data_IF_803925615351
#
_entry.id   IF_803925615351
#
_cell.length_a   1.000
_cell.length_b   1.000
_cell.length_c   1.000
_cell.angle_alpha   90.00
_cell.angle_beta   90.00
_cell.angle_gamma   90.00
#
_symmetry.space_group_name_H-M   'P 1'
#
loop_
_entity.id
_entity.type
_entity.pdbx_description
1 polymer ?
#
# COMPACT_ATOMS: atom_id res chain seq x y z
N UNK A 1 15.20 -0.07 -4.37
CA UNK A 1 14.63 -0.74 -3.25
C UNK A 1 13.68 -0.26 -3.10
N UNK A 2 12.30 -0.73 -2.94
CA UNK A 2 10.91 0.13 -2.43
C UNK A 2 11.03 0.50 -0.87
N UNK A 3 10.61 1.79 -0.96
CA UNK A 3 9.99 2.43 0.17
C UNK A 3 8.91 2.00 1.07
N UNK A 4 9.30 1.33 2.22
CA UNK A 4 8.12 0.89 3.10
C UNK A 4 7.90 1.66 3.62
N UNK A 5 6.32 1.47 4.15
CA UNK A 5 5.46 2.25 4.54
C UNK A 5 4.69 1.30 5.34
N UNK A 6 5.04 1.64 6.97
CA UNK A 6 4.16 0.97 7.73
C UNK A 6 2.99 1.62 8.51
N UNK A 7 2.14 1.23 9.27
CA UNK A 7 0.91 1.52 9.86
C UNK A 7 0.69 3.14 9.75
N UNK A 8 -0.27 3.79 9.03
CA UNK A 8 -0.31 4.94 9.27
C UNK A 8 0.81 5.92 8.84
N UNK A 9 1.59 5.45 7.33
CA UNK A 9 2.96 6.46 7.32
C UNK A 9 2.10 6.48 5.79
N UNK A 10 2.90 7.54 5.29
CA UNK A 10 3.10 8.09 3.70
C UNK A 10 4.18 8.32 3.46
N UNK A 11 4.61 8.30 1.82
CA UNK A 11 6.05 8.48 1.51
C UNK A 11 5.90 8.70 -0.33
N UNK A 12 6.80 9.30 -0.58
CA UNK A 12 7.02 9.35 -1.73
C UNK A 12 7.88 8.59 -2.45
N UNK A 13 8.38 7.78 -3.24
CA UNK A 13 9.41 7.43 -4.09
C UNK A 13 9.19 7.28 -5.64
N UNK A 14 10.35 8.00 -6.60
CA UNK A 14 10.25 7.93 -7.88
C UNK A 14 9.49 6.61 -8.50
N UNK A 15 10.04 5.24 -8.13
CA UNK A 15 9.91 4.09 -8.68
C UNK A 15 9.12 2.75 -8.08
N UNK A 16 9.55 2.81 -6.64
CA UNK A 16 8.96 1.79 -5.77
C UNK A 16 8.12 1.66 -4.33
N UNK A 17 7.09 1.72 -4.06
CA UNK A 17 6.60 1.26 -2.44
C UNK A 17 5.95 0.15 -2.28
N UNK A 18 6.67 -0.34 -1.02
CA UNK A 18 6.38 -1.25 -0.66
C UNK A 18 5.17 -1.18 0.89
N UNK A 19 4.63 -2.20 0.98
CA UNK A 19 3.60 -2.25 2.29
C UNK A 19 3.45 -3.37 2.80
N UNK A 20 4.11 -3.41 3.95
CA UNK A 20 4.35 -4.78 4.85
C UNK A 20 3.10 -4.99 5.57
N UNK A 21 2.58 -5.98 6.62
CA UNK A 21 1.44 -5.97 6.98
C UNK A 21 0.02 -5.62 6.49
N UNK A 22 -0.45 -5.84 5.54
CA UNK A 22 -1.79 -5.81 5.13
C UNK A 22 -2.77 -6.57 5.69
N UNK A 23 -2.72 -6.84 7.04
CA UNK A 23 -3.88 -7.67 7.51
C UNK A 23 -5.36 -7.03 7.09
N UNK A 24 -5.50 -6.01 7.60
CA UNK A 24 -6.73 -5.38 7.24
C UNK A 24 -6.88 -3.94 6.71
N UNK A 25 -4.94 -3.52 6.84
CA UNK A 25 -4.94 -2.36 5.74
C UNK A 25 -5.24 -1.80 4.59
N UNK A 26 -5.37 -1.13 3.93
CA UNK A 26 -5.08 -1.10 2.64
C UNK A 26 -3.63 0.11 2.01
N UNK A 27 -3.15 -1.09 0.68
CA UNK A 27 -2.02 0.07 0.42
C UNK A 27 -2.64 0.85 -0.47
N UNK A 28 -2.56 1.74 0.10
CA UNK A 28 -3.24 3.05 -1.18
C UNK A 28 -1.77 3.92 -1.94
N UNK A 29 -2.22 3.59 -3.35
CA UNK A 29 -0.72 4.52 -3.80
C UNK A 29 -1.11 5.33 -5.26
N UNK A 30 -0.97 7.06 -5.36
CA UNK A 30 -0.96 7.59 -6.66
C UNK A 30 0.37 7.66 -7.39
N UNK A 31 -0.10 7.49 -8.47
CA UNK A 31 0.75 7.05 -9.50
C UNK A 31 0.79 8.67 -10.00
N UNK A 32 1.75 9.43 -9.82
CA UNK A 32 1.91 10.79 -11.02
C UNK A 32 3.44 10.29 -12.04
N UNK A 33 3.26 11.62 -12.85
CA UNK A 33 4.30 11.62 -13.61
C UNK A 33 5.45 11.58 -13.48
N UNK A 34 6.00 12.66 -12.25
CA UNK A 34 7.19 12.15 -11.39
C UNK A 34 7.28 11.03 -10.80
N UNK A 35 6.58 10.28 -9.82
CA UNK A 35 6.61 9.17 -9.00
C UNK A 35 5.69 8.37 -8.06
N UNK A 36 5.53 7.71 -6.79
CA UNK A 36 4.65 7.40 -6.26
C UNK A 36 4.45 8.10 -5.00
N UNK A 37 3.34 8.20 -4.84
CA UNK A 37 2.79 8.46 -3.63
C UNK A 37 2.41 7.60 -2.35
N UNK A 38 2.84 6.83 -1.59
CA UNK A 38 1.98 6.15 -0.56
C UNK A 38 1.65 5.86 0.18
N UNK A 39 0.44 5.70 0.93
CA UNK A 39 -0.03 5.76 1.92
C UNK A 39 -0.59 4.38 2.71
N UNK A 40 -0.21 3.88 3.54
CA UNK A 40 -0.75 2.25 4.45
C UNK A 40 -2.04 3.23 5.61
N UNK A 41 -3.34 3.14 5.02
CA UNK A 41 -4.23 3.09 5.25
C UNK A 41 -5.10 2.25 6.06
N UNK A 42 -5.42 2.33 7.75
CA UNK A 42 -5.63 1.44 8.38
C UNK A 42 -7.56 1.41 7.94
N UNK A 43 -8.18 0.48 8.08
CA UNK A 43 -9.69 0.77 8.44
C UNK A 43 -10.47 2.14 8.66
N UNK A 44 -11.44 2.22 8.20
CA UNK A 44 -12.22 3.58 8.94
C UNK A 44 -12.21 4.53 8.59
N UNK A 45 -10.36 4.80 8.25
CA UNK A 45 -9.59 5.76 7.96
C UNK A 45 -9.72 6.49 6.46
N UNK A 46 -10.43 6.86 5.32
CA UNK A 46 -10.74 7.13 4.44
C UNK A 46 -10.58 9.00 4.59
N UNK A 47 -11.50 9.09 5.81
CA UNK A 47 -11.27 10.74 5.91
C UNK A 47 -9.84 10.91 6.17
N UNK A 48 -8.52 10.32 6.25
CA UNK A 48 -7.73 10.92 6.53
C UNK A 48 -7.05 10.99 4.90
N UNK A 49 -7.82 10.71 3.79
CA UNK A 49 -7.33 11.12 2.12
C UNK A 49 -6.94 12.55 2.41
N UNK A 50 -7.94 13.77 2.91
CA UNK A 50 -7.17 14.80 2.84
C UNK A 50 -5.50 15.35 3.09
N UNK A 51 -5.40 14.65 4.05
CA UNK A 51 -4.29 14.57 5.00
C UNK A 51 -3.00 14.33 3.91
N UNK A 52 -3.34 13.20 3.16
CA UNK A 52 -2.80 12.56 2.22
C UNK A 52 -2.78 13.37 1.10
N UNK A 53 -3.22 14.14 0.70
CA UNK A 53 -3.31 15.34 -0.34
C UNK A 53 -2.46 16.70 0.35
N UNK A 54 -2.77 16.99 1.22
CA UNK A 54 -1.71 18.00 1.79
C UNK A 54 -0.05 17.33 1.99
N UNK A 55 0.17 15.92 2.01
CA UNK A 55 1.13 15.54 2.41
C UNK A 55 1.89 15.12 0.49
N UNK A 56 1.06 14.75 -0.38
CA UNK A 56 1.25 14.88 -1.77
C UNK A 56 1.72 16.60 -1.99
N UNK A 57 1.04 17.80 -1.87
CA UNK A 57 0.85 18.95 -2.02
C UNK A 57 2.54 19.43 -1.73
N UNK A 58 2.62 18.89 0.16
CA UNK A 58 4.06 19.57 0.45
C UNK A 58 5.46 18.62 0.42
N UNK A 59 4.95 17.65 -1.10
CA UNK A 59 6.58 16.69 -0.89
C UNK A 59 6.57 16.22 -2.06
N UNK A 60 7.80 15.99 -2.73
CA UNK A 60 8.48 15.59 -3.42
C UNK A 60 8.13 17.10 -4.83
N UNK A 61 8.08 16.37 -6.40
CA UNK A 61 7.72 17.04 -7.48
C UNK A 61 6.57 17.69 -7.49
N UNK A 62 5.53 16.66 -6.86
CA UNK A 62 4.17 16.74 -7.40
C UNK A 62 4.17 16.44 -8.82
N UNK A 63 3.26 16.62 -9.64
CA UNK A 63 3.13 16.02 -10.97
C UNK A 63 1.73 15.65 -11.23
N UNK A 64 1.48 15.29 -12.50
CA UNK A 64 -0.09 14.86 -13.25
C UNK A 64 -0.50 13.77 -12.34
N UNK A 65 -1.63 13.59 -11.80
CA UNK A 65 -2.33 12.53 -11.53
C UNK A 65 -2.48 11.48 -12.66
N UNK A 66 -1.88 10.18 -12.75
CA UNK A 66 -2.52 9.26 -13.74
C UNK A 66 -3.24 8.18 -13.22
N UNK A 67 -2.96 7.91 -12.24
CA UNK A 67 -3.77 5.96 -11.97
C UNK A 67 -3.71 6.21 -10.29
N UNK A 68 -4.79 5.82 -9.40
CA UNK A 68 -5.14 5.77 -8.08
C UNK A 68 -5.14 4.03 -7.67
N UNK A 69 -3.85 3.67 -6.77
CA UNK A 69 -4.32 1.98 -6.61
C UNK A 69 -4.62 2.16 -4.74
N UNK A 70 -5.61 1.04 -4.92
CA UNK A 70 -5.82 0.53 -3.66
C UNK A 70 -5.98 -0.82 -3.10
N UNK A 71 -5.10 -1.66 -2.79
CA UNK A 71 -5.05 -3.47 -2.15
C UNK A 71 -5.19 -3.46 -1.20
N UNK A 72 -5.93 -4.46 -0.57
CA UNK A 72 -6.33 -5.05 0.75
C UNK A 72 -6.97 -6.27 0.21
N UNK A 73 -6.72 -6.78 1.69
CA UNK A 73 -7.55 -8.34 2.76
C UNK A 73 -8.97 -8.10 2.60
N UNK A 74 -9.86 -7.65 0.88
CA UNK A 74 -11.31 -7.25 1.32
C UNK A 74 -12.37 -8.11 2.15
N UNK A 75 -11.86 -9.45 2.68
CA UNK A 75 -12.66 -9.78 3.88
C UNK A 75 -12.24 -9.56 5.26
N UNK A 76 -11.16 -9.46 5.34
CA UNK A 76 -10.51 -8.47 6.68
C UNK A 76 -11.21 -7.10 6.89
N UNK A 77 -11.01 -6.48 5.87
CA UNK A 77 -11.61 -4.71 5.53
C UNK A 77 -12.63 -4.58 5.84
N UNK A 78 -13.54 -5.56 5.12
CA UNK A 78 -15.09 -5.15 4.66
C UNK A 78 -15.51 -6.85 5.34
N UNK A 79 -16.18 -6.84 6.86
CA UNK A 79 -16.86 -7.68 7.09
C UNK A 79 -18.75 -7.42 6.68
N UNK A 80 -18.87 -8.78 6.39
CA UNK A 80 -20.12 -9.06 5.36
C UNK A 80 -21.02 -7.91 4.83
N UNK A 81 -22.13 -7.86 3.98
CA UNK A 81 -22.63 -7.13 3.34
C UNK A 81 -22.99 -5.87 4.25
N UNK A 82 -22.79 -4.32 3.69
CA UNK A 82 -23.40 -3.13 4.85
C UNK A 82 -23.85 -2.39 3.55
N UNK A 83 -24.83 -1.87 4.10
CA UNK A 83 -25.91 -1.17 2.61
C UNK A 83 -26.46 -1.78 1.57
N UNK A 84 -26.39 -3.51 1.67
CA UNK A 84 -26.70 -3.98 0.92
C UNK A 84 -25.17 -4.47 -0.57
N UNK A 85 -24.04 -3.30 0.15
CA UNK A 85 -22.81 -3.98 -1.07
C UNK A 85 -22.21 -5.05 -0.51
N UNK A 86 -21.18 -5.54 -1.36
CA UNK A 86 -20.70 -6.61 -0.90
C UNK A 86 -19.17 -6.02 -0.76
N UNK A 87 -18.33 -7.05 -0.59
CA UNK A 87 -16.55 -6.07 -0.05
C UNK A 87 -15.68 -5.79 -1.32
N UNK A 88 -16.30 -6.01 -2.82
CA UNK A 88 -16.20 -5.24 -3.65
C UNK A 88 -16.97 -4.19 -4.20
N UNK A 89 -17.81 -3.96 -3.74
CA UNK A 89 -19.27 -2.68 -3.89
C UNK A 89 -19.00 -1.74 -2.79
N UNK A 90 -18.55 -2.29 -1.65
CA UNK A 90 -18.20 -1.14 -0.30
C UNK A 90 -16.06 -0.61 -0.55
N UNK A 91 -14.90 -1.86 -1.53
CA UNK A 91 -14.02 -1.05 -1.59
C UNK A 91 -14.09 -0.21 -2.42
N UNK A 92 -14.95 -0.10 -3.39
CA UNK A 92 -15.12 0.69 -4.91
C UNK A 92 -16.04 1.91 -4.12
N UNK A 93 -16.91 2.13 -3.11
CA UNK A 93 -17.10 3.07 -2.55
C UNK A 93 -16.49 3.84 -1.38
N UNK A 94 -15.08 3.24 -0.94
CA UNK A 94 -14.27 3.78 -0.13
C UNK A 94 -13.15 4.28 -0.99
N UNK A 95 -12.37 3.61 -2.42
CA UNK A 95 -11.79 3.97 -3.24
C UNK A 95 -12.47 5.86 -3.95
N UNK A 96 -13.43 5.88 -4.50
CA UNK A 96 -14.79 6.25 -4.97
C UNK A 96 -14.20 7.74 -3.74
N UNK A 97 -14.47 7.67 -2.75
CA UNK A 97 -14.68 8.77 -1.57
C UNK A 97 -13.35 9.49 -1.51
N UNK A 98 -11.97 8.31 -1.43
CA UNK A 98 -10.46 8.79 -1.42
C UNK A 98 -10.36 9.28 -2.87
N UNK A 99 -10.83 9.14 -4.24
CA UNK A 99 -10.49 9.60 -5.32
C UNK A 99 -11.06 11.54 -5.07
N UNK A 100 -12.14 11.39 -4.75
CA UNK A 100 -12.98 12.85 -4.39
C UNK A 100 -11.78 13.28 -3.33
N UNK A 101 -11.52 13.03 -2.31
CA UNK A 101 -10.95 13.77 -1.60
C UNK A 101 -9.30 14.16 -2.03
N UNK A 102 -9.12 13.61 -3.04
CA UNK A 102 -7.57 14.05 -3.65
C UNK A 102 -8.05 14.91 -4.85
N UNK A 103 -9.46 14.80 -5.29
CA UNK A 103 -9.17 15.68 -6.41
C UNK A 103 -9.08 14.84 -7.97
N UNK A 104 -9.29 13.44 -7.61
CA UNK A 104 -8.55 13.03 -8.54
C UNK A 104 -9.64 12.02 -9.66
N UNK A 105 -9.34 12.04 -10.83
CA UNK A 105 -10.20 11.79 -12.18
C UNK A 105 -9.63 10.56 -12.94
N UNK A 106 -10.03 9.58 -13.52
CA UNK A 106 -9.50 8.54 -13.78
C UNK A 106 -9.79 6.98 -13.50
N UNK A 107 -8.53 6.30 -13.92
CA UNK A 107 -8.75 4.61 -13.12
C UNK A 107 -8.05 4.40 -11.70
N UNK A 108 -9.05 3.97 -11.49
CA UNK A 108 -8.86 3.10 -9.90
C UNK A 108 -8.37 1.60 -10.49
N UNK A 109 -7.43 0.93 -9.27
CA UNK A 109 -6.85 -0.06 -9.43
C UNK A 109 -6.58 -0.76 -8.39
N UNK A 110 -7.18 -1.69 -7.94
CA UNK A 110 -7.18 -2.52 -6.91
C UNK A 110 -6.60 -4.49 -7.40
N UNK A 111 -6.46 -4.87 -6.55
CA UNK A 111 -6.16 -6.05 -5.46
C UNK A 111 -6.84 -6.83 -4.54
N UNK A 112 -7.76 -7.69 -4.78
CA UNK A 112 -7.93 -8.47 -3.16
C UNK A 112 -7.13 -9.50 -2.94
N UNK A 113 -6.48 -9.26 -1.83
CA UNK A 113 -5.29 -10.26 -1.25
C UNK A 113 -6.31 -11.63 -0.38
N UNK A 114 -7.41 -11.22 -0.71
CA UNK A 114 -8.27 -12.55 -0.15
C UNK A 114 -8.31 -13.67 -0.30
N UNK A 115 -8.04 -13.60 -1.99
CA UNK A 115 -7.88 -14.45 -2.75
C UNK A 115 -6.72 -15.69 -2.53
N UNK A 116 -6.23 -14.99 -1.63
CA UNK A 116 -4.59 -16.05 -1.05
C UNK A 116 -5.26 -16.70 -0.06
N UNK A 117 -5.99 -17.99 0.24
CA UNK A 117 -5.86 -18.88 1.02
C UNK A 117 -4.58 -19.63 2.11
N UNK A 118 -4.42 -18.15 2.55
CA UNK A 118 -3.37 -18.57 3.25
C UNK A 118 -3.17 -17.24 4.74
N UNK A 119 -4.19 -16.83 5.33
CA UNK A 119 -4.14 -17.38 6.33
C UNK A 119 -2.88 -17.88 7.43
N UNK A 120 -2.17 -17.93 7.04
CA UNK A 120 -1.11 -18.54 8.67
C UNK A 120 -1.26 -18.39 9.53
N UNK A 121 -2.06 -19.44 10.41
CA UNK A 121 -1.81 -19.29 11.97
C UNK A 121 -1.15 -18.97 12.82
N UNK A 122 0.42 -18.83 11.95
CA UNK A 122 1.34 -19.10 12.47
C UNK A 122 2.08 -17.72 12.96
N UNK A 123 1.76 -17.37 13.93
CA UNK A 123 2.05 -15.39 14.51
C UNK A 123 3.54 -15.29 14.12
N UNK A 124 3.29 -14.27 13.40
CA UNK A 124 4.77 -13.80 13.22
C UNK A 124 4.95 -12.70 14.34
N UNK A 125 6.47 -12.55 14.55
CA UNK A 125 6.63 -11.05 15.68
C UNK A 125 7.11 -9.98 14.12
N UNK A 126 6.54 -8.71 14.41
CA UNK A 126 6.72 -7.85 13.85
C UNK A 126 8.44 -7.74 13.28
N UNK A 127 9.54 -6.95 12.82
CA UNK A 127 10.54 -6.42 12.48
C UNK A 127 11.06 -5.86 13.78
N UNK A 128 10.04 -5.23 14.92
CA UNK A 128 10.58 -5.13 16.04
C UNK A 128 10.76 -5.65 17.22
N UNK A 129 9.92 -6.79 17.26
CA UNK A 129 10.08 -8.36 18.25
C UNK A 129 8.89 -8.28 19.07
N UNK A 130 7.83 -6.98 18.38
CA UNK A 130 6.30 -6.88 19.29
C UNK A 130 5.56 -8.19 18.26
N UNK A 131 4.50 -8.59 19.25
CA UNK A 131 3.33 -9.42 19.20
C UNK A 131 2.25 -8.65 18.01
N UNK A 132 1.50 -9.78 17.68
CA UNK A 132 1.88 -10.47 16.01
C UNK A 132 0.54 -10.35 15.22
N UNK A 133 0.55 -10.10 13.67
CA UNK A 133 -0.37 -10.41 12.86
C UNK A 133 -0.37 -11.76 12.52
N UNK A 134 -1.53 -11.88 12.04
CA UNK A 134 -2.16 -12.95 11.62
C UNK A 134 -2.27 -12.84 10.41
N UNK A 135 -1.65 -13.98 9.33
CA UNK A 135 -1.55 -13.85 8.08
C UNK A 135 -1.24 -12.70 6.94
N UNK A 136 -0.10 -11.98 7.09
CA UNK A 136 0.51 -10.73 6.89
C UNK A 136 1.41 -10.78 5.22
N UNK A 137 0.58 -10.37 4.52
CA UNK A 137 1.26 -9.86 3.02
C UNK A 137 1.80 -8.69 2.84
N UNK A 138 3.41 -8.48 2.42
CA UNK A 138 3.96 -7.82 1.94
C UNK A 138 3.43 -7.40 0.07
N UNK A 139 2.74 -5.96 0.33
CA UNK A 139 2.53 -5.67 -1.37
C UNK A 139 3.78 -4.35 -1.78
N UNK A 140 3.91 -4.59 -3.23
CA UNK A 140 4.92 -3.35 -4.19
C UNK A 140 4.05 -2.94 -5.12
N UNK A 141 4.23 -1.42 -5.36
CA UNK A 141 4.16 -1.11 -6.28
C UNK A 141 5.28 -0.71 -7.26
N UNK A 142 5.07 -1.04 -8.26
CA UNK A 142 6.41 -0.75 -9.15
C UNK A 142 6.00 0.41 -10.14
N UNK A 143 6.72 1.26 -10.73
CA UNK A 143 6.23 2.13 -11.62
C UNK A 143 6.60 0.97 -12.92
N UNK A 144 5.63 1.59 -14.01
CA UNK A 144 6.19 0.59 -15.00
C UNK A 144 7.30 1.81 -15.98
N UNK A 145 7.99 0.96 -16.74
CA UNK A 145 8.70 2.16 -17.58
C UNK A 145 8.04 2.35 -18.70
N UNK A 146 6.97 2.68 -18.97
CA UNK A 146 5.60 3.80 -19.44
C UNK A 146 5.62 4.93 -18.77
N UNK A 147 5.71 4.69 -17.13
CA UNK A 147 4.98 5.80 -16.30
C UNK A 147 3.35 5.57 -16.34
N UNK A 148 2.35 4.82 -17.17
CA UNK A 148 1.20 4.93 -17.33
C UNK A 148 0.42 3.79 -16.14
N UNK A 149 1.04 2.84 -15.33
CA UNK A 149 0.61 1.96 -14.36
C UNK A 149 1.65 1.96 -13.74
N UNK A 150 1.43 1.11 -12.57
CA UNK A 150 2.46 0.44 -11.72
C UNK A 150 2.15 -1.40 -12.13
N UNK A 151 2.95 -1.95 -11.47
CA UNK A 151 2.63 -3.72 -11.41
C UNK A 151 2.97 -3.17 -10.28
N UNK A 152 2.34 -4.39 -9.69
CA UNK A 152 1.47 -4.77 -8.77
C UNK A 152 2.50 -6.10 -8.44
N UNK A 153 2.61 -6.37 -7.23
CA UNK A 153 4.15 -7.21 -6.89
C UNK A 153 3.21 -7.88 -5.17
N UNK A 154 3.72 -9.10 -4.46
CA UNK A 154 3.01 -9.53 -3.96
C UNK A 154 3.72 -10.98 -2.86
N UNK A 155 4.16 -10.72 -1.64
CA UNK A 155 4.84 -11.80 -0.58
C UNK A 155 4.07 -12.43 0.49
N UNK A 156 3.97 -13.64 0.85
CA UNK A 156 3.86 -13.73 2.46
C UNK A 156 4.76 -12.73 2.82
N UNK A 157 4.54 -12.26 4.03
CA UNK A 157 5.72 -11.38 5.30
C UNK A 157 6.43 -12.48 5.92
N UNK A 158 6.41 -13.81 6.13
CA UNK A 158 6.79 -14.61 6.48
C UNK A 158 8.14 -15.47 5.94
N UNK A 159 7.73 -14.97 4.18
CA UNK A 159 9.14 -14.98 3.04
C UNK A 159 9.62 -13.70 2.44
N UNK A 160 9.71 -13.10 3.23
CA UNK A 160 10.35 -11.47 3.27
C UNK A 160 11.48 -11.38 4.35
N UNK A 161 12.60 -11.20 4.10
CA UNK A 161 14.08 -11.21 4.80
C UNK A 161 14.42 -9.42 4.55
N UNK A 162 13.88 -9.08 5.49
CA UNK A 162 13.69 -7.74 5.92
C UNK A 162 15.00 -6.98 6.88
N UNK A 163 15.89 -6.40 5.85
CA UNK A 163 16.95 -5.89 6.02
C UNK A 163 16.58 -3.86 6.63
N UNK A 164 17.69 -3.40 7.85
CA UNK A 164 17.28 -2.46 8.20
C UNK A 164 18.03 -1.31 6.95
N UNK A 165 17.12 -0.71 6.61
CA UNK A 165 17.72 0.76 5.56
C UNK A 165 18.19 1.87 6.28
N UNK A 166 18.81 2.73 5.50
CA UNK A 166 19.27 3.68 6.13
C UNK A 166 19.01 5.30 4.92
N UNK A 167 17.56 5.69 4.87
CA UNK A 167 17.06 6.65 4.41
C UNK A 167 17.84 7.80 5.05
N UNK A 168 18.52 8.85 3.97
CA UNK A 168 18.61 10.21 3.90
C UNK A 168 17.48 11.17 5.22
N UNK A 169 18.06 11.58 5.86
CA UNK A 169 16.91 12.65 6.61
C UNK A 169 16.39 13.73 5.52
N UNK A 170 16.53 13.74 4.53
CA UNK A 170 15.94 14.44 3.59
C UNK A 170 14.59 14.08 2.43
N UNK A 171 14.79 12.81 3.25
CA UNK A 171 13.68 11.74 2.31
C UNK A 171 12.43 11.64 3.12
N UNK A 172 11.47 11.81 3.83
CA UNK A 172 10.90 12.06 5.34
C UNK A 172 9.89 11.49 4.53
N UNK A 173 9.69 9.48 5.27
CA UNK A 173 8.53 9.30 5.32
C UNK A 173 7.88 9.99 6.85
N UNK A 174 6.32 9.90 7.13
CA UNK A 174 5.83 10.89 7.87
C UNK A 174 4.60 9.56 8.62
N UNK A 175 3.84 10.04 9.77
CA UNK A 175 3.24 9.44 10.19
C UNK A 175 1.86 10.24 10.30
N UNK A 176 0.16 9.48 9.79
CA UNK A 176 -0.80 10.71 9.64
C UNK A 176 -1.45 10.03 10.92
N UNK A 177 -1.30 11.19 12.42
CA UNK A 177 -1.97 11.26 13.30
C UNK A 177 -3.25 11.99 13.27
N UNK A 178 -4.34 11.07 13.45
CA UNK A 178 -5.75 11.92 13.09
C UNK A 178 -6.23 13.06 12.12
N UNK A 179 -6.02 14.46 12.24
CA UNK A 179 -6.45 15.33 10.74
C UNK A 179 -5.13 15.71 10.73
N UNK A 180 -4.12 14.96 11.02
CA UNK A 180 -2.51 16.23 11.04
C UNK A 180 -1.46 15.46 10.63
N UNK A 181 -0.19 15.83 9.77
CA UNK A 181 0.76 15.31 9.42
C UNK A 181 1.95 15.56 10.31
N UNK A 182 2.33 14.36 11.24
CA UNK A 182 3.03 14.56 12.31
C UNK A 182 4.29 14.61 11.49
N UNK A 183 5.22 14.86 12.13
CA UNK A 183 6.84 15.66 12.50
C UNK A 183 7.69 14.30 11.66
N UNK A 184 8.43 14.08 11.30
CA UNK A 184 9.25 12.98 10.41
C UNK A 184 9.20 11.72 10.93
N UNK A 185 9.19 10.83 10.84
CA UNK A 185 8.95 9.41 11.83
C UNK A 185 10.60 8.81 11.66
N UNK A 186 11.60 8.70 12.69
CA UNK A 186 12.71 7.58 12.36
C UNK A 186 12.50 7.14 11.90
N UNK A 187 12.24 5.88 11.14
CA UNK A 187 11.61 4.68 10.45
C UNK A 187 12.54 3.58 11.06
N UNK A 188 12.24 2.43 11.69
CA UNK A 188 13.33 1.24 12.08
C UNK A 188 13.16 0.57 11.27
N UNK A 189 12.60 0.48 9.89
CA UNK A 189 12.16 -0.48 8.77
C UNK A 189 12.32 0.05 7.64
N UNK A 190 13.33 0.36 6.96
CA UNK A 190 13.24 1.20 6.13
C UNK A 190 13.75 1.01 4.67
N UNK A 191 13.92 -0.52 4.32
CA UNK A 191 14.18 -0.97 2.88
C UNK A 191 13.72 -2.50 2.93
N UNK A 192 13.05 -2.48 1.62
CA UNK A 192 12.50 -3.71 1.50
C UNK A 192 13.70 -4.55 1.48
N UNK A 193 13.73 -5.36 2.08
CA UNK A 193 14.38 -6.81 2.59
C UNK A 193 14.79 -7.59 0.78
N UNK A 194 16.04 -8.00 0.78
CA UNK A 194 16.31 -8.33 0.06
C UNK A 194 15.44 -10.36 -0.45
N UNK A 195 14.82 -10.32 -1.26
CA UNK A 195 14.39 -11.44 -1.44
C UNK A 195 14.70 -12.82 -0.91
N UNK A 196 14.72 -13.27 0.00
CA UNK A 196 15.56 -14.54 0.24
C UNK A 196 15.65 -15.70 -0.96
N UNK A 197 16.19 -15.90 -1.73
CA UNK A 197 16.40 -17.00 -2.80
C UNK A 197 16.19 -17.79 -1.91
N UNK A 198 15.43 -19.06 -1.72
CA UNK A 198 15.11 -20.46 -1.83
C UNK A 198 15.69 -20.92 -2.28
N UNK A 199 16.10 -22.31 -2.77
CA UNK A 199 16.26 -22.99 -3.55
C UNK A 199 15.30 -23.71 -5.08
N UNK A 200 14.22 -22.54 -5.17
CA UNK A 200 13.07 -22.47 -5.73
C UNK A 200 12.44 -21.22 -6.18
N UNK A 201 11.45 -21.63 -6.88
CA UNK A 201 10.60 -20.42 -7.48
C UNK A 201 9.56 -19.46 -6.26
N UNK A 202 10.41 -19.67 -4.97
CA UNK A 202 10.11 -19.55 -3.75
C UNK A 202 10.29 -18.52 -2.73
N UNK A 203 11.63 -17.59 -3.74
CA UNK A 203 12.49 -16.51 -3.48
C UNK A 203 11.89 -15.49 -4.34
N UNK A 204 10.85 -15.08 -5.18
CA UNK A 204 10.84 -14.07 -5.92
C UNK A 204 9.24 -13.02 -5.19
N UNK A 205 9.27 -12.07 -5.57
CA UNK A 205 8.49 -11.52 -5.88
C UNK A 205 7.29 -12.14 -6.75
N UNK A 206 6.25 -12.45 -6.11
CA UNK A 206 4.92 -12.47 -7.64
C UNK A 206 4.22 -11.48 -7.97
N UNK A 207 4.20 -11.46 -9.64
CA UNK A 207 3.14 -10.33 -9.85
C UNK A 207 2.06 -10.83 -10.23
N UNK A 208 1.25 -9.41 -9.35
CA UNK A 208 -0.33 -9.86 -9.94
C UNK A 208 -0.74 -10.06 -11.48
N UNK A 209 -1.18 -10.70 -11.80
CA UNK A 209 -2.08 -10.82 -13.17
C UNK A 209 -2.89 -10.12 -13.50
N UNK A 210 -3.48 -9.83 -14.66
CA UNK A 210 -4.48 -8.63 -15.18
C UNK A 210 -5.68 -9.06 -14.70
N UNK A 211 -5.84 -10.86 -14.84
CA UNK A 211 -7.19 -10.94 -14.31
C UNK A 211 -7.42 -10.74 -12.91
N UNK A 212 -6.27 -10.60 -12.24
CA UNK A 212 -6.43 -10.78 -11.13
C UNK A 212 -7.20 -9.34 -10.18
N UNK A 213 -6.83 -8.21 -10.71
CA UNK A 213 -6.71 -6.64 -10.29
C UNK A 213 -8.25 -6.74 -10.90
N UNK A 214 -9.21 -5.80 -9.92
CA UNK A 214 -10.61 -5.03 -10.03
C UNK A 214 -9.89 -3.43 -10.37
N UNK A 215 -11.14 -2.78 -11.41
CA UNK A 215 -10.63 -1.57 -11.76
C UNK A 215 -12.40 -1.26 -11.99
N UNK A 216 -12.11 0.06 -12.05
CA UNK A 216 -13.22 1.11 -12.48
C UNK A 216 -12.82 2.48 -12.50
N UNK A 217 -13.28 3.31 -13.23
CA UNK A 217 -12.94 5.06 -13.83
C UNK A 217 -13.86 5.89 -12.66
N UNK A 218 -13.25 7.17 -12.21
CA UNK A 218 -13.60 7.55 -11.55
C UNK A 218 -14.07 9.28 -12.68
N UNK A 219 -15.37 9.20 -13.10
CA UNK A 219 -15.69 10.49 -13.64
C UNK A 219 -15.02 11.71 -13.32
#
# INVERSE_FOLDING_TARGET
MAKFLVEEEVGYDPQHIGFPNLGGCMALVLLTDQGLYGFHITPGNARKAPVFLQFIQNTGPGGTMKRLYGSCYFLNRYAGKVNGLDSLGQWKGEMKNIANALGFHGKVTGYDLSTWNSHSDKTMKDVLGNKTHKGVNYLEYVKDPSGQKCRIFYKKMEKMQLTPGVFAATDPIRKIMGSNLANPVKNTITSSADIVTTTGNKGKLHEVGFFGRHSFDIP
#
